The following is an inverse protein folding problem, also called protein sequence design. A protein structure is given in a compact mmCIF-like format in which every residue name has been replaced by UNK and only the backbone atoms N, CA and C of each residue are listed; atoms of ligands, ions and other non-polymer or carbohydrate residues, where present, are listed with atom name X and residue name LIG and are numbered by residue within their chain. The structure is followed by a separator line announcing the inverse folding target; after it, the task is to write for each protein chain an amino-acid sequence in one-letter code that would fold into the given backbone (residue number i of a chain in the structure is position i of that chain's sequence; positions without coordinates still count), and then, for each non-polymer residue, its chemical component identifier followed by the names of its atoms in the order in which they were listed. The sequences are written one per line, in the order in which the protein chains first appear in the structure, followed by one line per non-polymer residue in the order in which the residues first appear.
data_IF_315804373962
#
_entry.id   IF_315804373962
#
_cell.length_a   1.000
_cell.length_b   1.000
_cell.length_c   1.000
_cell.angle_alpha   90.00
_cell.angle_beta   90.00
_cell.angle_gamma   90.00
#
_symmetry.space_group_name_H-M   'P 1'
#
loop_
_entity.id
_entity.type
_entity.pdbx_description
1 polymer ?
#
# COMPACT_ATOMS: atom_id res chain seq x y z
N UNK A 1 -82.33 12.18 21.94
CA UNK A 1 -81.63 12.16 21.37
C UNK A 1 -80.18 11.90 21.82
N UNK A 2 -79.28 10.99 21.91
CA UNK A 2 -78.19 10.84 22.08
C UNK A 2 -77.00 10.41 20.54
N UNK A 3 -76.40 11.47 20.21
CA UNK A 3 -75.15 11.95 19.21
C UNK A 3 -73.82 10.52 19.76
N UNK A 4 -74.38 9.56 19.35
CA UNK A 4 -73.26 9.08 18.97
C UNK A 4 -71.59 9.46 18.43
N UNK A 5 -70.60 9.97 19.03
CA UNK A 5 -69.15 10.36 18.64
C UNK A 5 -68.56 9.03 18.02
N UNK A 6 -68.33 8.48 17.07
CA UNK A 6 -67.52 7.38 16.69
C UNK A 6 -66.15 7.91 16.56
N UNK A 7 -65.43 7.78 17.10
CA UNK A 7 -64.01 7.90 17.20
C UNK A 7 -63.54 7.23 15.98
N UNK A 8 -63.07 7.63 15.57
CA UNK A 8 -61.82 6.70 14.45
C UNK A 8 -60.42 6.81 15.09
N UNK A 9 -60.76 5.50 15.57
CA UNK A 9 -58.90 5.08 15.68
C UNK A 9 -58.39 4.68 14.91
N UNK A 10 -56.89 5.96 14.65
CA UNK A 10 -56.11 5.84 13.69
C UNK A 10 -55.08 4.57 14.20
N UNK A 11 -55.14 3.24 13.41
CA UNK A 11 -54.43 2.16 13.65
C UNK A 11 -53.24 2.43 12.85
N UNK A 12 -52.38 3.36 13.53
CA UNK A 12 -51.08 3.72 13.27
C UNK A 12 -50.50 2.33 13.35
N UNK A 13 -49.71 1.46 11.97
CA UNK A 13 -48.73 0.88 11.93
C UNK A 13 -47.36 0.75 12.74
N UNK A 14 -47.36 0.40 13.88
CA UNK A 14 -46.30 0.96 15.00
C UNK A 14 -45.35 -0.27 14.48
N UNK A 15 -44.50 -0.39 13.95
CA UNK A 15 -43.41 -1.47 13.53
C UNK A 15 -42.48 -1.72 14.97
N UNK A 16 -42.82 -2.61 15.70
CA UNK A 16 -42.41 -3.13 16.99
C UNK A 16 -40.42 -2.49 16.86
N UNK A 17 -39.93 -2.11 18.43
CA UNK A 17 -38.44 -2.03 18.11
C UNK A 17 -37.25 -3.00 18.01
N UNK A 18 -38.24 -3.98 18.29
CA UNK A 18 -37.40 -5.12 17.40
C UNK A 18 -37.48 -5.14 15.90
N UNK A 19 -37.99 -5.13 14.93
CA UNK A 19 -38.50 -5.03 13.97
C UNK A 19 -37.47 -4.08 13.67
N UNK A 20 -37.45 -2.97 14.08
CA UNK A 20 -36.61 -1.85 13.52
C UNK A 20 -34.91 -1.78 13.62
N UNK A 21 -34.64 -2.69 14.74
CA UNK A 21 -33.27 -3.17 14.63
C UNK A 21 -32.89 -4.26 13.77
N UNK A 22 -33.88 -4.84 13.23
CA UNK A 22 -33.38 -5.97 12.22
C UNK A 22 -33.37 -4.78 10.60
N UNK A 23 -34.33 -3.83 10.45
CA UNK A 23 -34.04 -3.14 9.57
C UNK A 23 -33.10 -2.02 9.16
N UNK A 24 -32.46 -1.51 10.72
CA UNK A 24 -31.55 -0.78 10.50
C UNK A 24 -29.90 -1.88 10.22
N UNK A 25 -29.97 -3.46 10.97
CA UNK A 25 -28.85 -4.32 10.03
C UNK A 25 -29.06 -3.80 8.81
N UNK A 26 -30.44 -4.74 8.32
CA UNK A 26 -30.43 -5.22 6.93
C UNK A 26 -29.80 -3.81 5.82
N UNK A 27 -30.19 -2.66 6.56
CA UNK A 27 -30.05 -1.48 6.05
C UNK A 27 -28.40 -0.99 5.85
N UNK A 28 -27.69 -1.50 7.32
CA UNK A 28 -25.98 -1.49 7.23
C UNK A 28 -25.55 -2.33 6.28
N UNK A 29 -26.10 -3.63 6.31
CA UNK A 29 -24.98 -4.66 5.41
C UNK A 29 -25.56 -4.48 4.01
N UNK A 30 -26.86 -3.64 3.65
CA UNK A 30 -26.87 -3.16 2.25
C UNK A 30 -25.80 -2.04 1.92
N UNK A 31 -25.48 -1.37 2.62
CA UNK A 31 -24.71 0.05 2.86
C UNK A 31 -23.75 -1.02 2.58
N UNK A 32 -22.78 -1.78 3.27
CA UNK A 32 -21.41 -2.63 3.26
C UNK A 32 -21.53 -3.32 1.82
N UNK A 33 -22.19 -3.84 1.18
CA UNK A 33 -22.31 -4.52 0.21
C UNK A 33 -22.36 -3.84 -1.00
N UNK A 34 -22.90 -2.70 -0.95
CA UNK A 34 -23.07 -1.50 -2.26
C UNK A 34 -21.26 -1.02 -2.06
N UNK A 35 -20.71 -0.56 -0.74
CA UNK A 35 -18.82 -0.31 -0.65
C UNK A 35 -18.31 -1.56 -1.18
N UNK A 36 -18.45 -2.82 -0.64
CA UNK A 36 -17.60 -3.68 -1.40
C UNK A 36 -17.80 -4.50 -3.00
N UNK A 37 -19.11 -4.22 -3.34
CA UNK A 37 -19.81 -3.47 -4.97
C UNK A 37 -18.64 -2.89 -5.46
N UNK A 38 -18.86 -1.52 -5.28
CA UNK A 38 -17.96 -0.56 -5.69
C UNK A 38 -16.44 -0.56 -6.01
N UNK A 39 -15.72 -1.27 -4.54
CA UNK A 39 -14.62 -1.53 -4.75
C UNK A 39 -14.12 -2.45 -4.97
N UNK A 40 -14.82 -4.00 -5.89
CA UNK A 40 -15.26 -5.20 -6.70
C UNK A 40 -15.02 -4.38 -7.42
N UNK A 41 -15.55 -3.83 -8.59
CA UNK A 41 -15.89 -3.15 -9.71
C UNK A 41 -14.64 -1.93 -10.44
N UNK A 42 -13.92 -2.05 -9.29
CA UNK A 42 -12.06 -1.33 -9.52
C UNK A 42 -11.44 -2.52 -10.29
N UNK A 43 -10.96 -2.58 -11.51
CA UNK A 43 -10.14 -3.32 -12.15
C UNK A 43 -9.08 -3.19 -11.92
N UNK A 44 -8.76 -2.59 -11.50
CA UNK A 44 -6.94 -2.57 -10.72
C UNK A 44 -6.87 -3.26 -9.49
N UNK A 45 -8.04 -3.53 -8.37
CA UNK A 45 -8.31 -4.77 -7.45
C UNK A 45 -7.64 -5.49 -7.97
N UNK A 46 -7.46 -6.15 -8.88
CA UNK A 46 -7.62 -7.38 -9.69
C UNK A 46 -6.34 -7.70 -10.47
N UNK A 47 -5.54 -6.73 -10.70
CA UNK A 47 -4.68 -6.75 -11.49
C UNK A 47 -3.17 -7.52 -11.31
N UNK A 48 -3.02 -7.37 -9.66
CA UNK A 48 -2.38 -8.13 -9.18
C UNK A 48 -2.71 -9.86 -8.58
N UNK A 49 -3.91 -10.17 -9.43
CA UNK A 49 -4.26 -11.56 -9.75
C UNK A 49 -3.84 -12.21 -10.99
N UNK A 50 -3.72 -11.06 -11.61
CA UNK A 50 -3.66 -11.13 -13.06
C UNK A 50 -2.21 -11.02 -13.76
N UNK A 51 -1.67 -10.22 -12.65
CA UNK A 51 -0.05 -10.61 -13.07
C UNK A 51 0.96 -11.52 -12.55
N UNK A 52 0.67 -13.06 -13.07
CA UNK A 52 1.09 -14.44 -12.44
C UNK A 52 2.90 -13.32 -12.00
N UNK A 53 3.15 -13.41 -11.25
CA UNK A 53 4.43 -13.43 -10.83
C UNK A 53 5.71 -14.46 -11.52
N UNK A 54 5.30 -15.69 -11.99
CA UNK A 54 6.51 -16.31 -13.09
C UNK A 54 5.80 -16.17 -14.81
N UNK A 55 5.53 -15.15 -14.72
CA UNK A 55 5.15 -14.54 -16.45
C UNK A 55 6.39 -12.87 -16.43
N UNK A 56 6.03 -12.28 -15.16
CA UNK A 56 7.03 -10.81 -15.14
C UNK A 56 8.83 -11.23 -15.43
N UNK A 57 9.00 -12.71 -14.61
CA UNK A 57 10.38 -13.60 -14.81
C UNK A 57 10.58 -13.77 -16.01
N UNK A 58 9.70 -14.19 -16.64
CA UNK A 58 9.92 -14.96 -18.22
C UNK A 58 9.66 -13.85 -19.41
N UNK A 59 9.52 -12.76 -19.03
CA UNK A 59 8.84 -11.85 -20.47
C UNK A 59 10.34 -10.98 -20.45
N UNK A 60 11.18 -10.82 -19.17
CA UNK A 60 12.75 -10.34 -19.27
C UNK A 60 13.56 -11.03 -20.85
N UNK A 61 13.24 -11.88 -21.31
CA UNK A 61 13.75 -12.12 -22.33
C UNK A 61 13.31 -12.34 -23.94
N UNK A 62 13.71 -11.38 -24.49
CA UNK A 62 13.31 -11.57 -25.86
C UNK A 62 12.16 -10.76 -26.60
N UNK A 63 10.90 -10.24 -25.72
CA UNK A 63 9.80 -9.29 -26.29
C UNK A 63 11.09 -8.11 -26.93
N UNK A 64 11.65 -7.98 -28.37
CA UNK A 64 12.27 -7.07 -29.05
C UNK A 64 11.12 -5.78 -29.30
N UNK A 65 11.45 -5.10 -27.66
CA UNK A 65 10.91 -3.37 -27.47
C UNK A 65 11.07 -2.82 -28.87
N UNK A 66 9.96 -2.19 -29.82
CA UNK A 66 10.35 -0.98 -30.38
C UNK A 66 10.23 -0.31 -29.02
N UNK A 67 11.61 0.14 -28.80
CA UNK A 67 11.40 1.47 -27.90
C UNK A 67 11.11 2.47 -28.71
N UNK A 68 9.62 3.57 -28.42
CA UNK A 68 9.46 3.95 -28.65
C UNK A 68 10.99 5.59 -28.61
N UNK A 69 11.28 5.88 -29.49
CA UNK A 69 12.18 6.81 -29.79
C UNK A 69 12.16 8.28 -28.44
N UNK A 70 11.84 7.81 -27.00
CA UNK A 70 11.23 8.41 -26.34
C UNK A 70 12.00 9.69 -25.75
N UNK A 71 11.91 11.13 -26.48
CA UNK A 71 12.38 11.83 -25.77
C UNK A 71 14.09 12.34 -25.42
N UNK A 72 14.94 11.56 -26.22
CA UNK A 72 15.92 12.14 -25.74
C UNK A 72 16.45 13.45 -26.50
N UNK A 73 15.29 13.99 -25.85
CA UNK A 73 15.60 16.07 -26.48
C UNK A 73 16.95 16.55 -25.61
N UNK A 74 17.96 16.57 -26.40
CA UNK A 74 19.27 18.14 -26.44
C UNK A 74 20.21 17.59 -25.70
N UNK A 75 20.88 16.57 -25.08
CA UNK A 75 21.68 16.24 -24.47
C UNK A 75 23.27 15.45 -26.30
N UNK A 76 23.62 16.65 -26.12
CA UNK A 76 24.50 16.73 -27.19
C UNK A 76 25.89 15.38 -26.64
N UNK A 77 26.26 14.49 -27.41
CA UNK A 77 27.55 14.06 -27.15
C UNK A 77 28.68 14.37 -27.27
N UNK A 78 29.62 14.51 -26.07
CA UNK A 78 30.93 15.20 -26.17
C UNK A 78 31.70 14.35 -27.11
N UNK A 79 32.98 15.20 -27.71
CA UNK A 79 33.99 14.18 -28.41
C UNK A 79 35.05 14.20 -27.49
N UNK A 80 35.19 13.47 -27.65
CA UNK A 80 36.70 12.57 -26.77
C UNK A 80 36.52 10.99 -26.68
N UNK A 81 37.99 10.47 -25.73
CA UNK A 81 37.77 9.21 -25.50
C UNK A 81 37.06 8.38 -24.68
N UNK A 82 36.14 7.10 -25.23
CA UNK A 82 35.29 6.85 -24.57
C UNK A 82 35.93 5.45 -23.62
N UNK A 83 34.87 4.63 -23.00
CA UNK A 83 34.81 3.25 -22.81
C UNK A 83 35.42 2.56 -23.15
N UNK A 84 35.37 2.94 -25.06
CA UNK A 84 35.72 1.90 -26.24
C UNK A 84 37.30 1.84 -26.12
N UNK A 85 37.89 2.78 -25.61
CA UNK A 85 39.49 3.31 -25.91
C UNK A 85 40.11 2.07 -24.77
N UNK A 86 41.07 1.40 -25.14
CA UNK A 86 42.08 0.61 -24.34
C UNK A 86 42.98 1.50 -23.29
N UNK A 87 43.48 2.41 -23.69
CA UNK A 87 44.40 2.81 -22.82
C UNK A 87 43.18 3.92 -21.71
N UNK A 88 42.26 4.00 -22.23
CA UNK A 88 41.44 4.64 -20.99
C UNK A 88 40.66 3.32 -20.30
N UNK A 89 40.56 2.55 -20.45
CA UNK A 89 40.42 1.32 -19.78
C UNK A 89 41.65 0.83 -18.87
N UNK A 90 42.94 0.78 -19.21
CA UNK A 90 43.81 0.70 -18.71
C UNK A 90 44.04 1.44 -17.41
N UNK A 91 44.00 2.75 -17.96
CA UNK A 91 44.25 4.18 -17.03
C UNK A 91 43.13 3.90 -15.71
N UNK A 92 41.73 3.68 -16.32
CA UNK A 92 40.50 2.98 -15.27
C UNK A 92 40.95 2.12 -14.06
N UNK A 93 41.50 0.73 -14.83
CA UNK A 93 41.90 -0.10 -14.19
C UNK A 93 42.89 -0.16 -12.76
N UNK A 94 43.97 0.96 -13.22
CA UNK A 94 44.74 1.44 -12.33
C UNK A 94 44.27 1.98 -10.88
N UNK A 95 43.21 3.12 -11.61
CA UNK A 95 42.92 3.70 -10.46
C UNK A 95 41.55 2.98 -9.14
N UNK A 96 41.24 1.88 -9.94
CA UNK A 96 40.21 0.65 -8.78
C UNK A 96 40.88 0.70 -7.56
N UNK A 97 42.56 0.09 -7.51
CA UNK A 97 43.65 0.04 -6.86
C UNK A 97 42.52 1.07 -5.34
N UNK A 98 42.15 2.37 -5.28
CA UNK A 98 41.66 2.86 -4.26
C UNK A 98 40.87 2.68 -3.49
N UNK A 99 39.86 2.34 -4.65
CA UNK A 99 38.43 1.78 -4.08
C UNK A 99 38.34 0.87 -3.00
N UNK A 100 36.94 1.91 -2.03
CA UNK A 100 37.51 0.78 -0.49
C UNK A 100 35.76 0.91 -0.67
N UNK A 101 35.53 -0.47 -0.95
CA UNK A 101 33.90 -1.06 -0.10
C UNK A 101 32.71 -0.95 1.40
N UNK A 102 31.75 -0.89 1.25
CA UNK A 102 31.33 -0.40 2.63
C UNK A 102 31.88 1.15 3.06
N UNK A 103 32.34 1.85 2.52
CA UNK A 103 32.26 3.28 2.89
C UNK A 103 31.88 4.06 2.39
N UNK A 104 31.80 5.75 2.35
CA UNK A 104 31.28 6.40 2.13
C UNK A 104 32.56 6.82 0.60
N UNK A 105 32.13 7.86 -0.31
CA UNK A 105 33.01 7.97 -1.22
C UNK A 105 34.08 9.15 -0.77
N UNK A 106 35.06 8.59 -0.80
CA UNK A 106 36.45 9.34 -0.25
C UNK A 106 37.24 9.90 -1.61
N UNK A 107 37.67 10.59 -1.09
CA UNK A 107 38.19 11.90 -2.23
C UNK A 107 39.25 11.36 -3.35
N UNK A 108 40.05 10.21 -2.38
CA UNK A 108 41.10 9.36 -3.78
C UNK A 108 40.16 8.23 -4.47
N UNK A 109 38.99 8.03 -4.35
CA UNK A 109 38.29 7.63 -5.34
C UNK A 109 37.42 8.37 -6.18
N UNK A 110 37.55 9.64 -6.37
CA UNK A 110 36.92 10.81 -7.05
C UNK A 110 37.69 10.69 -8.34
N UNK A 111 39.28 10.24 -8.55
CA UNK A 111 39.30 10.31 -10.04
C UNK A 111 38.70 8.74 -10.61
N UNK A 112 38.55 7.93 -9.86
CA UNK A 112 37.75 6.80 -10.77
C UNK A 112 35.90 7.10 -10.94
N UNK A 113 35.26 8.01 -9.99
CA UNK A 113 34.44 8.46 -10.03
C UNK A 113 33.92 9.36 -11.29
N UNK A 114 35.28 10.53 -11.68
CA UNK A 114 34.87 11.06 -12.34
C UNK A 114 35.58 10.73 -13.91
N UNK A 115 36.25 9.80 -14.17
CA UNK A 115 36.41 8.97 -15.11
C UNK A 115 35.10 8.56 -16.03
N UNK A 116 34.08 7.61 -15.37
CA UNK A 116 33.04 6.74 -15.38
C UNK A 116 32.17 7.55 -15.31
N UNK A 117 31.61 9.06 -15.20
CA UNK A 117 31.15 10.35 -15.00
C UNK A 117 31.25 11.01 -16.84
N UNK A 118 32.22 11.29 -16.75
CA UNK A 118 33.34 11.37 -18.34
C UNK A 118 32.54 10.47 -19.33
N UNK A 119 32.80 9.62 -19.16
CA UNK A 119 32.73 8.14 -19.94
C UNK A 119 30.95 7.95 -20.45
N UNK A 120 29.91 7.83 -19.33
CA UNK A 120 28.62 8.28 -19.26
C UNK A 120 28.20 9.38 -20.13
N UNK A 121 28.84 10.81 -19.97
CA UNK A 121 28.30 11.81 -20.88
C UNK A 121 28.71 12.15 -22.38
N UNK A 122 29.55 11.16 -22.66
CA UNK A 122 30.33 10.69 -24.15
C UNK A 122 29.76 10.08 -24.62
N UNK A 123 28.98 8.98 -24.31
CA UNK A 123 27.37 8.23 -24.46
C UNK A 123 26.09 8.40 -24.55
N UNK A 124 25.27 8.21 -25.75
CA UNK A 124 24.36 8.43 -25.72
C UNK A 124 23.35 7.66 -24.56
N UNK A 125 22.12 7.71 -24.04
CA UNK A 125 21.08 6.14 -23.07
C UNK A 125 21.07 5.04 -24.16
N UNK A 126 20.73 5.51 -25.18
CA UNK A 126 20.75 4.23 -25.86
C UNK A 126 21.99 2.88 -26.53
N UNK A 127 22.52 3.64 -26.65
CA UNK A 127 24.00 3.20 -26.88
C UNK A 127 24.36 2.23 -25.57
N UNK A 128 24.56 3.37 -24.47
CA UNK A 128 24.63 2.34 -23.36
C UNK A 128 23.63 1.28 -22.86
N UNK A 129 22.71 1.98 -22.85
CA UNK A 129 21.51 0.36 -22.58
C UNK A 129 21.61 -0.47 -23.70
N UNK A 130 22.05 -0.22 -24.83
CA UNK A 130 22.07 -1.69 -25.92
C UNK A 130 23.17 -2.26 -25.70
N UNK A 131 24.30 -1.81 -25.34
CA UNK A 131 25.77 -2.56 -24.44
C UNK A 131 25.56 -3.27 -23.35
N UNK A 132 25.02 -2.55 -22.26
CA UNK A 132 24.63 -3.02 -21.22
C UNK A 132 24.63 -4.67 -20.78
N UNK A 133 24.86 -4.90 -19.81
CA UNK A 133 24.59 -5.90 -19.21
C UNK A 133 23.41 -6.03 -18.05
N UNK A 134 22.81 -7.15 -18.57
CA UNK A 134 20.89 -6.58 -17.88
C UNK A 134 20.61 -8.19 -17.04
N UNK A 135 22.03 -9.45 -16.62
CA UNK A 135 21.85 -10.31 -16.14
C UNK A 135 22.53 -10.62 -15.06
N UNK A 136 23.48 -8.56 -14.58
CA UNK A 136 23.71 -8.64 -13.32
C UNK A 136 22.77 -8.01 -12.38
N UNK A 137 22.59 -9.16 -11.17
CA UNK A 137 21.84 -9.55 -10.27
C UNK A 137 22.33 -7.89 -9.11
N UNK A 138 21.76 -7.58 -7.81
CA UNK A 138 22.42 -7.35 -7.06
C UNK A 138 22.95 -7.70 -6.13
N UNK A 139 23.11 -9.41 -5.87
CA UNK A 139 24.05 -10.11 -5.28
C UNK A 139 25.37 -9.97 -5.82
N UNK A 140 25.60 -10.20 -6.86
CA UNK A 140 26.52 -9.96 -8.10
C UNK A 140 27.23 -8.95 -7.45
N UNK A 141 26.87 -7.56 -7.62
CA UNK A 141 27.56 -6.65 -7.24
C UNK A 141 27.76 -6.02 -6.08
N UNK A 142 26.96 -6.68 -4.90
CA UNK A 142 26.94 -6.82 -3.50
C UNK A 142 28.39 -7.59 -3.07
N UNK A 143 28.09 -8.95 -3.76
CA UNK A 143 29.07 -9.97 -3.00
C UNK A 143 29.95 -9.89 -3.54
N UNK A 144 30.68 -9.83 -4.30
CA UNK A 144 31.76 -9.93 -5.41
C UNK A 144 32.11 -8.50 -6.36
N UNK A 145 32.10 -7.21 -5.74
CA UNK A 145 32.38 -5.81 -6.14
C UNK A 145 33.40 -5.94 -6.91
N UNK A 146 34.47 -6.55 -6.68
CA UNK A 146 35.68 -6.38 -7.20
C UNK A 146 35.74 -7.06 -8.62
N UNK A 147 35.00 -7.66 -8.93
CA UNK A 147 35.45 -8.52 -10.04
C UNK A 147 34.00 -7.56 -11.23
N UNK A 148 33.36 -6.81 -10.62
CA UNK A 148 32.57 -5.93 -11.56
C UNK A 148 32.49 -4.49 -11.41
N UNK A 149 34.04 -4.20 -10.96
CA UNK A 149 33.87 -2.59 -11.32
C UNK A 149 34.12 -2.42 -12.64
N UNK A 150 33.52 -1.41 -13.01
CA UNK A 150 33.92 -0.81 -14.16
C UNK A 150 32.72 -1.20 -15.53
N UNK A 151 32.30 -1.90 -15.35
CA UNK A 151 31.10 -2.94 -15.83
C UNK A 151 29.55 -2.30 -16.00
N UNK A 152 29.41 -2.14 -17.24
CA UNK A 152 28.56 -1.37 -18.07
C UNK A 152 27.40 -2.28 -17.72
N UNK A 153 26.05 -1.44 -16.61
CA UNK A 153 24.88 -2.47 -16.22
C UNK A 153 23.44 -1.69 -16.82
N UNK A 154 22.23 -2.70 -17.01
CA UNK A 154 21.23 -2.24 -16.93
C UNK A 154 20.48 -2.40 -16.50
N UNK A 155 19.96 -1.51 -15.79
CA UNK A 155 18.63 -1.94 -14.72
C UNK A 155 16.94 -0.88 -15.28
N UNK A 156 16.59 -1.99 -14.84
CA UNK A 156 15.08 -1.71 -14.52
C UNK A 156 14.92 -1.34 -13.02
N UNK A 157 13.96 0.10 -12.78
CA UNK A 157 14.08 0.58 -11.44
C UNK A 157 12.79 0.73 -11.09
N UNK A 158 12.26 0.93 -9.91
CA UNK A 158 11.35 1.86 -9.29
C UNK A 158 12.08 2.59 -8.16
N UNK A 159 11.80 3.87 -8.84
CA UNK A 159 12.68 4.63 -8.47
C UNK A 159 11.64 5.78 -6.79
N UNK A 160 12.27 5.64 -6.01
CA UNK A 160 12.40 6.29 -4.80
C UNK A 160 12.49 7.19 -4.44
N UNK A 161 13.64 8.03 -4.90
CA UNK A 161 14.09 9.53 -4.52
C UNK A 161 14.94 9.66 -5.50
N UNK A 162 15.03 11.24 -5.97
CA UNK A 162 15.44 11.67 -6.69
C UNK A 162 16.14 13.58 -6.26
N UNK A 163 17.19 13.40 -5.75
CA UNK A 163 17.85 14.21 -5.30
C UNK A 163 18.68 15.10 -6.50
N UNK A 164 18.36 16.57 -6.78
CA UNK A 164 19.32 17.29 -7.20
C UNK A 164 20.72 17.49 -6.43
N UNK A 165 22.24 17.46 -6.74
CA UNK A 165 23.06 17.95 -5.50
C UNK A 165 23.71 19.22 -6.58
N UNK A 166 24.41 20.01 -5.77
CA UNK A 166 25.20 21.27 -6.09
C UNK A 166 26.55 20.39 -6.28
N UNK A 167 26.93 20.87 -7.88
CA UNK A 167 28.43 20.10 -7.98
C UNK A 167 29.93 20.18 -7.31
N UNK A 168 30.55 19.54 -7.02
CA UNK A 168 31.42 19.90 -6.16
C UNK A 168 32.53 20.79 -6.62
N UNK A 169 33.15 21.23 -6.23
CA UNK A 169 34.02 22.12 -6.72
C UNK A 169 34.84 21.99 -8.10
N UNK A 170 35.29 20.41 -7.66
CA UNK A 170 36.03 19.67 -8.47
C UNK A 170 35.37 19.16 -9.84
N UNK A 171 34.29 19.01 -9.99
CA UNK A 171 33.06 19.08 -11.02
C UNK A 171 33.50 19.62 -11.94
N UNK A 172 33.36 19.06 -13.48
CA UNK A 172 33.22 20.64 -14.56
C UNK A 172 32.49 21.44 -14.38
N UNK A 173 32.66 22.61 -14.88
CA UNK A 173 31.33 23.46 -14.95
C UNK A 173 30.67 23.58 -15.66
N UNK A 174 29.42 23.77 -15.52
CA UNK A 174 28.34 23.86 -16.14
C UNK A 174 27.39 21.80 -15.89
N UNK A 175 28.09 21.89 -15.09
CA UNK A 175 27.53 19.87 -14.63
C UNK A 175 26.57 20.02 -14.11
N UNK A 176 24.99 19.49 -13.89
CA UNK A 176 23.68 19.31 -12.62
C UNK A 176 24.43 17.62 -12.52
N UNK A 177 24.30 17.66 -11.54
CA UNK A 177 24.39 15.84 -10.51
C UNK A 177 22.88 15.85 -9.58
N UNK A 178 22.73 14.36 -10.16
CA UNK A 178 21.33 14.33 -9.69
C UNK A 178 21.64 12.63 -8.96
N UNK A 179 21.37 12.33 -8.08
CA UNK A 179 21.37 11.34 -6.89
C UNK A 179 19.62 10.66 -7.09
N UNK A 180 19.65 9.35 -7.82
CA UNK A 180 18.23 8.36 -7.80
C UNK A 180 18.95 7.45 -7.38
N UNK A 181 17.80 7.05 -6.18
CA UNK A 181 17.51 5.74 -5.65
C UNK A 181 16.15 5.15 -5.82
N UNK A 182 16.70 4.15 -5.96
CA UNK A 182 15.88 2.51 -7.08
C UNK A 182 15.75 1.53 -6.17
N UNK A 183 15.33 0.68 -6.91
CA UNK A 183 15.18 -0.84 -6.53
C UNK A 183 14.26 -1.77 -8.04
N UNK A 184 15.40 -2.76 -8.00
CA UNK A 184 15.02 -3.66 -8.76
C UNK A 184 14.13 -4.84 -8.31
N UNK A 185 12.97 -5.45 -9.07
CA UNK A 185 12.12 -6.38 -8.54
C UNK A 185 12.64 -7.49 -7.48
N UNK A 186 14.03 -8.02 -8.40
CA UNK A 186 15.01 -8.92 -7.94
C UNK A 186 15.71 -8.32 -6.28
N UNK A 187 15.90 -6.98 -6.15
CA UNK A 187 16.76 -6.37 -5.08
C UNK A 187 15.67 -6.37 -3.53
N UNK A 188 14.51 -5.78 -3.86
CA UNK A 188 13.14 -6.64 -2.99
C UNK A 188 13.36 -5.01 -1.93
N UNK A 189 14.33 -4.88 -0.88
CA UNK A 189 14.35 -3.81 0.44
C UNK A 189 15.43 -3.26 -0.21
N UNK A 190 16.71 -3.93 -1.10
CA UNK A 190 17.71 -3.05 -1.17
C UNK A 190 17.97 -2.31 -2.10
N UNK A 191 18.04 -1.34 -1.97
CA UNK A 191 18.58 0.26 -3.15
C UNK A 191 19.90 -0.30 -3.88
N UNK A 192 19.44 0.95 -5.23
CA UNK A 192 20.85 0.90 -5.68
C UNK A 192 21.15 2.39 -5.64
N UNK A 193 22.28 3.22 -5.29
CA UNK A 193 22.48 4.63 -5.55
C UNK A 193 22.92 4.93 -6.72
N UNK A 194 22.57 5.87 -7.49
CA UNK A 194 22.72 6.28 -8.98
C UNK A 194 23.29 7.70 -9.23
N UNK A 195 24.38 8.03 -9.72
CA UNK A 195 24.64 9.09 -10.03
C UNK A 195 24.34 9.08 -11.58
N UNK A 196 23.37 10.61 -12.00
CA UNK A 196 23.80 10.74 -13.15
C UNK A 196 23.25 12.46 -13.40
N UNK A 197 23.82 12.86 -14.73
CA UNK A 197 24.63 13.37 -15.45
C UNK A 197 23.50 14.55 -15.59
N UNK A 198 22.43 13.97 -16.16
CA UNK A 198 21.02 14.63 -16.40
C UNK A 198 19.67 14.01 -15.89
N UNK A 199 19.23 15.14 -15.74
CA UNK A 199 17.50 14.28 -14.84
C UNK A 199 17.04 14.38 -16.64
N UNK A 200 16.13 13.10 -16.36
CA UNK A 200 15.54 12.16 -17.19
C UNK A 200 14.07 13.24 -17.68
N UNK A 201 13.56 13.70 -18.49
CA UNK A 201 12.53 14.10 -19.01
C UNK A 201 11.55 13.80 -18.42
N UNK A 202 10.54 14.44 -17.94
CA UNK A 202 9.64 13.87 -16.60
C UNK A 202 9.60 13.46 -15.71
N UNK A 203 10.82 12.60 -15.27
CA UNK A 203 11.14 12.54 -13.71
C UNK A 203 11.20 13.49 -12.77
N UNK A 204 10.10 13.17 -11.34
CA UNK A 204 10.15 14.26 -10.68
C UNK A 204 11.05 14.60 -9.83
N UNK A 205 11.52 15.43 -9.22
CA UNK A 205 12.20 15.49 -7.59
C UNK A 205 11.71 15.36 -6.48
N UNK A 206 12.22 14.60 -5.90
CA UNK A 206 11.52 14.25 -4.66
C UNK A 206 12.30 13.20 -3.42
N UNK A 207 11.87 13.47 -2.34
CA UNK A 207 12.31 11.96 -1.33
C UNK A 207 11.84 11.28 -1.16
N UNK A 208 10.78 10.98 -1.77
CA UNK A 208 9.33 10.12 -1.60
C UNK A 208 8.84 9.78 -2.97
N UNK A 209 9.30 9.20 -3.74
CA UNK A 209 8.78 8.61 -5.37
C UNK A 209 8.30 7.23 -5.24
N UNK A 210 7.31 7.19 -6.43
CA UNK A 210 7.09 5.73 -6.69
C UNK A 210 7.06 5.54 -8.15
N UNK A 211 8.19 5.64 -8.76
CA UNK A 211 8.29 6.38 -10.30
C UNK A 211 8.74 5.07 -10.64
N UNK A 212 9.10 4.81 -12.25
CA UNK A 212 9.82 3.93 -13.43
C UNK A 212 10.82 4.41 -13.96
N UNK A 213 11.97 3.80 -13.96
CA UNK A 213 13.25 4.17 -14.62
C UNK A 213 13.67 3.42 -15.62
N UNK A 214 14.54 3.43 -16.48
CA UNK A 214 15.49 2.06 -17.27
C UNK A 214 17.17 3.10 -16.61
N UNK A 215 17.74 2.22 -16.72
CA UNK A 215 19.25 2.69 -16.24
C UNK A 215 19.99 1.90 -17.02
N UNK A 216 21.19 2.87 -17.39
CA UNK A 216 22.55 2.28 -18.23
C UNK A 216 23.74 3.46 -17.29
N UNK A 217 24.59 2.30 -16.96
CA UNK A 217 25.67 3.09 -16.53
C UNK A 217 26.65 2.15 -15.47
N UNK A 218 27.83 2.77 -15.30
CA UNK A 218 29.08 1.74 -14.73
C UNK A 218 28.88 1.39 -13.61
N UNK A 219 29.34 0.63 -13.04
CA UNK A 219 29.44 -0.18 -11.08
C UNK A 219 30.45 0.38 -10.84
N UNK A 220 30.35 1.31 -9.94
CA UNK A 220 31.82 2.10 -8.94
C UNK A 220 32.22 1.01 -7.89
N UNK A 221 31.36 0.83 -6.98
CA UNK A 221 31.90 0.32 -5.41
C UNK A 221 30.31 0.14 -5.11
N UNK A 222 30.20 -0.83 -3.71
CA UNK A 222 29.21 -0.60 -2.79
C UNK A 222 29.42 0.40 -1.56
N UNK A 223 28.66 1.42 -2.09
CA UNK A 223 29.07 2.49 -0.64
C UNK A 223 27.96 2.10 0.28
N UNK A 224 28.59 2.70 1.49
CA UNK A 224 27.90 3.20 2.91
C UNK A 224 26.86 3.89 2.83
N UNK A 225 25.73 3.55 3.58
CA UNK A 225 24.67 4.82 3.48
C UNK A 225 23.92 4.62 5.26
N UNK A 226 23.14 5.84 5.43
CA UNK A 226 22.35 5.37 6.64
C UNK A 226 20.96 5.36 6.37
N UNK A 227 20.16 4.18 6.82
CA UNK A 227 18.95 4.41 6.66
C UNK A 227 18.09 5.21 7.78
N UNK A 228 16.77 5.26 7.64
CA UNK A 228 15.98 5.93 8.55
C UNK A 228 16.06 5.70 9.62
N UNK A 229 16.57 4.98 10.45
CA UNK A 229 16.55 4.00 11.46
C UNK A 229 17.89 4.69 12.12
N UNK A 230 19.29 4.79 11.32
CA UNK A 230 20.33 5.04 11.24
C UNK A 230 21.66 4.12 11.41
N UNK A 231 21.00 2.92 11.06
CA UNK A 231 21.65 1.68 10.51
C UNK A 231 22.46 1.63 9.38
N UNK A 232 23.79 1.65 9.55
CA UNK A 232 24.73 1.82 8.43
C UNK A 232 24.31 0.26 7.57
N UNK A 233 24.05 0.12 6.42
CA UNK A 233 23.47 -0.60 5.30
C UNK A 233 24.66 -0.03 4.10
N UNK A 234 24.94 -0.98 2.67
CA UNK A 234 25.62 -0.83 1.82
C UNK A 234 24.43 -0.76 0.72
N UNK A 235 24.92 0.09 -0.46
CA UNK A 235 23.91 -0.04 -1.50
C UNK A 235 25.07 0.22 -2.64
N UNK A 236 24.83 -0.54 -3.77
CA UNK A 236 25.82 -0.77 -5.10
C UNK A 236 25.75 0.88 -5.99
N UNK A 237 26.70 1.65 -5.87
CA UNK A 237 26.86 2.90 -6.86
C UNK A 237 27.04 2.33 -8.17
N UNK A 238 26.40 3.29 -8.87
CA UNK A 238 26.64 3.05 -10.49
C UNK A 238 26.17 4.42 -10.71
N UNK A 239 27.29 5.07 -11.97
CA UNK A 239 27.45 6.46 -12.78
C UNK A 239 27.13 5.90 -14.12
N UNK A 240 25.82 6.65 -14.26
CA UNK A 240 25.36 6.46 -15.37
C UNK A 240 24.20 7.71 -16.13
N UNK A 241 23.46 7.12 -16.56
CA UNK A 241 22.01 8.03 -17.61
C UNK A 241 20.64 6.98 -16.89
N UNK A 242 20.08 7.74 -17.05
CA UNK A 242 18.28 7.22 -16.90
C UNK A 242 17.91 7.58 -17.93
N UNK A 243 16.69 7.01 -18.32
CA UNK A 243 15.48 7.19 -18.98
C UNK A 243 14.12 6.60 -18.40
N UNK A 244 13.01 7.77 -18.39
CA UNK A 244 12.28 7.95 -17.27
C UNK A 244 10.74 6.91 -18.70
N UNK A 245 10.52 6.11 -17.58
CA UNK A 245 9.39 5.11 -18.33
C UNK A 245 8.06 5.57 -17.62
N UNK A 246 7.55 6.44 -18.70
CA UNK A 246 5.98 6.96 -17.91
C UNK A 246 4.89 5.71 -18.00
N UNK A 247 4.81 5.39 -16.46
CA UNK A 247 3.25 4.58 -16.25
C UNK A 247 1.91 5.30 -15.54
N UNK A 248 1.68 5.96 -16.67
CA UNK A 248 0.21 6.70 -16.57
C UNK A 248 -1.02 5.61 -15.88
N UNK A 249 -0.46 4.51 -16.04
CA UNK A 249 -1.82 3.80 -14.96
C UNK A 249 -1.29 3.81 -13.35
N UNK A 250 -0.39 4.18 -13.20
CA UNK A 250 0.42 4.33 -11.58
C UNK A 250 -0.02 5.47 -11.55
N UNK A 251 0.22 6.34 -12.16
CA UNK A 251 -0.31 8.22 -11.86
C UNK A 251 -1.70 7.90 -11.54
N UNK A 252 -2.85 7.55 -12.16
CA UNK A 252 -3.88 7.35 -11.98
C UNK A 252 -3.89 6.63 -10.82
N UNK A 253 -3.54 5.63 -10.64
CA UNK A 253 -3.83 5.07 -9.52
C UNK A 253 -3.96 5.65 -8.34
N UNK A 254 -2.13 6.56 -8.04
CA UNK A 254 -1.81 6.94 -6.84
C UNK A 254 -2.94 8.47 -6.69
N UNK A 255 -3.14 9.32 -7.84
CA UNK A 255 -4.06 10.22 -7.43
C UNK A 255 -5.82 9.82 -7.09
N UNK A 256 -6.03 8.53 -7.53
CA UNK A 256 -7.05 7.84 -6.98
C UNK A 256 -6.82 7.08 -5.54
N UNK A 257 -5.83 6.82 -4.86
CA UNK A 257 -4.88 6.56 -3.46
C UNK A 257 -5.24 8.09 -2.79
N UNK A 258 -5.05 9.33 -3.60
CA UNK A 258 -4.86 10.28 -2.46
C UNK A 258 -6.46 10.41 -2.72
N UNK A 259 -7.28 9.37 -2.61
CA UNK A 259 -8.97 9.53 -2.78
C UNK A 259 -9.70 10.01 -1.87
N UNK A 260 -9.91 11.08 -1.85
CA UNK A 260 -10.06 12.46 -1.03
C UNK A 260 -10.72 12.29 -0.11
N UNK A 261 -10.39 13.36 1.35
CA UNK A 261 -10.42 12.90 2.69
C UNK A 261 -11.90 13.34 2.42
N UNK A 262 -13.16 13.02 1.95
CA UNK A 262 -14.57 13.24 1.61
C UNK A 262 -15.28 11.65 2.09
N UNK A 263 -14.33 10.56 1.17
CA UNK A 263 -14.79 9.59 1.61
C UNK A 263 -14.84 8.60 3.07
N UNK A 264 -13.10 9.21 3.78
CA UNK A 264 -13.22 8.86 5.35
C UNK A 264 -14.56 9.51 5.84
N UNK A 265 -14.74 10.86 5.52
CA UNK A 265 -15.46 11.54 6.32
C UNK A 265 -17.03 11.19 6.10
N UNK A 266 -17.45 10.47 4.97
CA UNK A 266 -18.51 9.44 4.49
C UNK A 266 -18.97 8.63 5.14
N UNK A 267 -17.54 7.24 5.77
CA UNK A 267 -17.83 6.63 5.86
C UNK A 267 -17.96 7.10 7.67
N UNK A 268 -17.05 8.04 8.30
CA UNK A 268 -17.16 8.30 9.67
C UNK A 268 -18.51 8.99 10.09
N UNK A 269 -19.09 9.35 8.96
CA UNK A 269 -20.35 10.14 9.49
C UNK A 269 -21.92 9.32 9.38
N UNK A 270 -21.38 8.15 8.34
CA UNK A 270 -22.15 7.18 8.19
C UNK A 270 -22.31 6.05 10.10
N UNK A 271 -21.15 5.87 10.15
CA UNK A 271 -20.80 5.40 11.95
C UNK A 271 -21.29 6.00 12.81
N UNK A 272 -20.92 7.52 13.10
CA UNK A 272 -21.12 8.40 14.08
C UNK A 272 -23.21 8.41 13.82
N UNK A 273 -23.85 8.27 12.76
CA UNK A 273 -25.14 8.47 12.46
C UNK A 273 -25.88 7.16 12.87
N UNK A 274 -25.28 5.96 12.51
CA UNK A 274 -25.66 4.60 13.55
C UNK A 274 -25.42 4.57 15.14
N UNK A 275 -24.37 5.24 15.31
CA UNK A 275 -24.29 5.01 16.90
C UNK A 275 -25.59 6.02 17.37
N UNK A 276 -25.80 7.71 16.68
CA UNK A 276 -26.42 8.22 17.49
C UNK A 276 -28.00 7.51 17.32
N UNK A 277 -28.40 6.95 16.45
CA UNK A 277 -29.34 6.29 16.22
C UNK A 277 -29.45 5.00 17.21
N UNK A 278 -28.48 3.98 17.76
CA UNK A 278 -28.51 3.21 18.78
C UNK A 278 -28.97 4.08 19.64
N UNK A 279 -28.28 5.44 20.10
CA UNK A 279 -28.55 5.31 22.01
C UNK A 279 -29.42 6.22 21.73
N UNK A 280 -30.54 6.92 20.56
CA UNK A 280 -31.59 6.85 20.66
C UNK A 280 -32.86 6.01 21.00
N UNK A 281 -32.50 4.88 20.27
CA UNK A 281 -33.41 4.06 20.74
C UNK A 281 -33.17 3.09 21.63
N UNK A 282 -31.92 3.59 22.76
CA UNK A 282 -31.58 2.84 23.76
C UNK A 282 -32.58 3.69 24.90
N UNK A 283 -32.10 5.23 24.42
CA UNK A 283 -32.91 5.91 25.44
C UNK A 283 -34.85 5.93 25.57
N UNK A 284 -35.38 5.01 24.91
CA UNK A 284 -36.30 5.36 24.55
C UNK A 284 -36.80 4.45 26.39
N UNK A 285 -37.42 5.19 26.89
CA UNK A 285 -37.98 4.71 28.36
C UNK A 285 -38.72 3.57 27.71
N UNK A 286 -38.68 2.52 28.93
CA UNK A 286 -39.55 1.24 28.31
C UNK A 286 -40.32 1.49 29.61
N UNK A 287 -41.83 2.17 28.67
CA UNK A 287 -42.94 2.20 28.64
C UNK A 287 -43.56 0.92 29.34
N UNK A 288 -43.69 1.03 30.85
CA UNK A 288 -43.64 0.05 31.72
C UNK A 288 -45.10 -0.64 31.30
N UNK A 289 -45.42 -1.11 30.29
CA UNK A 289 -46.39 -1.94 29.94
C UNK A 289 -47.87 -2.20 31.13
N UNK A 290 -48.60 -1.18 31.02
CA UNK A 290 -49.73 -0.74 31.87
C UNK A 290 -49.77 -2.25 32.57
N UNK A 291 -49.29 -1.99 33.89
CA UNK A 291 -49.22 -3.17 34.81
C UNK A 291 -50.69 -3.62 34.46
N UNK A 292 -50.87 -4.46 33.70
CA UNK A 292 -51.86 -5.52 33.75
C UNK A 292 -52.14 -6.44 35.33
N UNK A 293 -52.97 -5.67 35.91
CA UNK A 293 -53.12 -6.50 37.00
C UNK A 293 -53.23 -7.66 37.17
N UNK A 294 -52.04 -8.27 37.07
CA UNK A 294 -52.09 -9.75 37.77
C UNK A 294 -52.48 -9.76 38.87
N UNK A 295 -53.65 -10.20 38.40
CA UNK A 295 -55.13 -10.38 39.12
C UNK A 295 -54.47 -11.97 40.21
N UNK A 296 -54.14 -11.58 41.58
CA UNK A 296 -53.06 -11.80 42.57
C UNK A 296 -53.99 -13.25 42.64
N UNK A 297 -53.79 -14.47 41.97
CA UNK A 297 -54.59 -15.42 42.79
C UNK A 297 -54.32 -15.41 44.15
N UNK A 298 -55.47 -14.91 44.71
CA UNK A 298 -55.43 -14.84 46.08
C UNK A 298 -55.18 -16.59 46.49
N UNK A 299 -54.30 -16.11 47.04
CA UNK A 299 -53.46 -17.37 47.67
C UNK A 299 -54.19 -18.13 49.25
N UNK A 300 -55.27 -17.16 49.65
CA UNK A 300 -56.05 -17.25 50.86
C UNK A 300 -57.69 -18.21 49.93
N UNK A 301 -57.52 -18.06 48.86
CA UNK A 301 -58.94 -18.36 48.08
C UNK A 301 -58.54 -19.88 47.59
N UNK A 302 -57.17 -20.34 47.69
CA UNK A 302 -56.45 -21.56 47.28
C UNK A 302 -56.18 -22.28 48.63
N UNK A 303 -55.73 -21.84 49.90
CA UNK A 303 -55.97 -22.34 50.99
C UNK A 303 -57.08 -22.84 51.60
N UNK A 304 -58.18 -22.03 51.32
CA UNK A 304 -59.32 -22.44 51.62
C UNK A 304 -60.17 -23.09 51.32
N UNK A 305 -60.08 -23.17 49.64
CA UNK A 305 -60.51 -24.57 49.00
C UNK A 305 -60.06 -25.74 49.31
N UNK A 306 -58.59 -25.85 50.05
CA UNK A 306 -57.83 -26.83 50.31
C UNK A 306 -58.59 -27.44 51.77
N UNK A 307 -58.60 -26.42 52.68
CA UNK A 307 -59.42 -27.08 53.98
C UNK A 307 -60.80 -27.36 54.13
N UNK A 308 -61.89 -26.90 52.98
CA UNK A 308 -62.83 -27.57 52.65
C UNK A 308 -62.84 -28.59 52.30
N UNK A 309 -61.93 -28.94 51.88
CA UNK A 309 -61.82 -30.27 50.93
C UNK A 309 -61.46 -31.70 51.44
N UNK A 310 -61.12 -31.48 52.72
CA UNK A 310 -60.13 -32.19 53.95
C UNK A 310 -61.35 -32.83 54.93
N UNK A 311 -62.26 -31.62 55.31
CA UNK A 311 -63.70 -31.85 56.15
C UNK A 311 -64.70 -32.78 55.89
N UNK A 312 -65.00 -32.79 54.09
CA UNK A 312 -66.03 -33.63 53.84
C UNK A 312 -65.49 -35.01 53.55
N UNK A 313 -64.10 -35.86 53.83
CA UNK A 313 -63.74 -36.72 54.22
C UNK A 313 -63.87 -37.61 55.13
N UNK A 314 -64.72 -37.31 56.12
CA UNK A 314 -64.77 -37.89 57.09
C UNK A 314 -66.55 -38.83 57.52
N UNK A 315 -66.03 -39.55 56.51
CA UNK A 315 -67.34 -40.78 56.62
C UNK A 315 -67.86 -40.93 57.86
N UNK A 316 -69.23 -40.79 58.25
CA UNK A 316 -69.62 -41.37 59.79
C UNK A 316 -69.74 -43.03 59.34
N UNK A 317 -69.05 -43.32 60.88
CA UNK A 317 -68.52 -45.13 61.22
C UNK A 317 -69.60 -45.70 61.31
N UNK A 318 -69.22 -47.01 60.61
CA UNK A 318 -70.93 -47.94 61.09
C UNK A 318 -70.79 -48.39 61.71
N UNK A 319 -72.09 -48.50 62.33
CA UNK A 319 -72.82 -49.02 63.84
C UNK A 319 -72.22 -50.80 63.51
N UNK A 320 -71.28 -50.96 64.72
CA UNK A 320 -71.01 -52.61 65.11
C UNK A 320 -71.85 -53.03 65.78
N UNK A 321 -72.67 -54.05 64.83
CA UNK A 321 -73.45 -54.84 65.80
C UNK A 321 -73.27 -56.00 66.96
N UNK A 322 -74.12 -56.14 67.60
CA UNK A 322 -73.77 -56.64 69.07
C UNK A 322 -74.17 -58.54 68.26
N UNK A 323 -73.31 -59.45 68.83
CA UNK A 323 -73.67 -60.89 68.74
C UNK A 323 -74.01 -61.30 70.11
N UNK A 324 -75.02 -62.03 70.08
CA UNK A 324 -75.51 -63.28 71.26
C UNK A 324 -76.36 -64.17 70.86
#
# INVERSE_FOLDING_TARGET
MIRRHVRHRSDAIGFGSREMTRIASLTLLLAVMVMLYFRARDPVMWRWFANDPDQAAVDDGEAALDVPESAAAGMQVLEGPDDTDPDEQAAFRESLASIADNQSLTADEMFAYWRLFEWTRRSSFEDLWRRSRKDLLFTHLFGSPEHHRGELVGLRLNVQRVLKHDPSPDAPEDVDVYEIWGRTSESGTFPYCLIVNSRPEGLPLGAELNEEARFAGYFLKVMSYEDKLGTRRGAPLLIGRADFIDNPGRRAFEARRQGSPWTFWAVAGLFATYLIVRAVLRKRPHTEPARLQRRTTDEGAVRQWLDDATEDSQSPDPPRGESS
#
